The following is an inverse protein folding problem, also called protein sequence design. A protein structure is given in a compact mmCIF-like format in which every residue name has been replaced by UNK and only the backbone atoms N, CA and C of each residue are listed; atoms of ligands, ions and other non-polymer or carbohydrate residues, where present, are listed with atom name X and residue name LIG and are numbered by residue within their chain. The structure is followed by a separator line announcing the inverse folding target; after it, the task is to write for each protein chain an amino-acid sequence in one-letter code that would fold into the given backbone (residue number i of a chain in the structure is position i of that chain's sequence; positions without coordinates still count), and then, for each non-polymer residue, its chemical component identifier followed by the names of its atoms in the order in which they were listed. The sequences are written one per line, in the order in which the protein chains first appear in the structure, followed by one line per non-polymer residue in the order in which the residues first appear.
data_IF_616315652579
#
_entry.id   IF_616315652579
#
_cell.length_a   1.000
_cell.length_b   1.000
_cell.length_c   1.000
_cell.angle_alpha   90.00
_cell.angle_beta   90.00
_cell.angle_gamma   90.00
#
_symmetry.space_group_name_H-M   'P 1'
#
loop_
_entity.id
_entity.type
_entity.pdbx_description
1 polymer ?
#
# COMPACT_ATOMS: atom_id res chain seq x y z
N UNK A 1 -43.27 47.61 11.66
CA UNK A 1 -44.89 46.85 12.00
C UNK A 1 -44.81 46.30 10.58
N UNK A 2 -45.55 45.09 11.02
CA UNK A 2 -45.92 44.07 9.59
C UNK A 2 -44.49 42.88 8.83
N UNK A 3 -43.69 42.09 9.58
CA UNK A 3 -44.54 40.61 9.65
C UNK A 3 -44.16 40.24 7.63
N UNK A 4 -43.36 39.93 7.42
CA UNK A 4 -43.35 38.91 6.19
C UNK A 4 -43.05 37.53 6.98
N UNK A 5 -44.14 36.89 7.47
CA UNK A 5 -43.94 35.35 7.56
C UNK A 5 -43.89 34.30 6.26
N UNK A 6 -42.38 34.01 6.01
CA UNK A 6 -42.25 33.45 4.94
C UNK A 6 -42.03 31.87 5.90
N UNK A 7 -42.81 30.92 5.63
CA UNK A 7 -42.80 29.61 5.83
C UNK A 7 -41.48 29.13 5.19
N UNK A 8 -40.64 29.04 6.02
CA UNK A 8 -38.85 27.93 5.82
C UNK A 8 -39.07 26.63 5.70
N UNK A 9 -39.31 26.67 4.32
CA UNK A 9 -38.92 24.93 3.95
C UNK A 9 -37.81 24.67 5.21
N UNK A 10 -38.43 23.59 6.12
CA UNK A 10 -37.49 22.90 7.13
C UNK A 10 -36.73 21.80 6.08
N UNK A 11 -35.96 22.41 5.49
CA UNK A 11 -34.60 21.89 5.11
C UNK A 11 -33.26 22.20 6.08
N UNK A 12 -32.17 22.01 6.90
CA UNK A 12 -31.15 23.02 7.17
C UNK A 12 -30.44 22.92 6.13
N UNK A 13 -29.36 23.44 5.81
CA UNK A 13 -28.24 23.56 4.84
C UNK A 13 -26.98 22.94 4.53
N UNK A 14 -27.01 22.03 3.37
CA UNK A 14 -25.95 21.03 3.90
C UNK A 14 -24.48 21.53 4.06
N UNK A 15 -23.76 21.08 4.48
CA UNK A 15 -22.34 20.73 5.47
C UNK A 15 -21.38 21.60 4.05
N UNK A 16 -20.45 22.22 4.50
CA UNK A 16 -19.81 22.45 3.28
C UNK A 16 -18.31 21.09 3.04
N UNK A 17 -17.94 21.22 1.85
CA UNK A 17 -16.46 20.21 2.46
C UNK A 17 -16.73 18.62 2.95
N UNK A 18 -16.07 18.09 3.11
CA UNK A 18 -16.31 16.94 3.98
C UNK A 18 -16.64 17.02 5.46
N UNK A 19 -17.20 18.46 5.78
CA UNK A 19 -18.17 18.09 7.16
C UNK A 19 -19.33 17.31 7.36
N UNK A 20 -19.81 16.87 8.01
CA UNK A 20 -21.32 15.77 7.94
C UNK A 20 -21.74 16.25 9.53
N UNK A 21 -22.81 15.88 9.89
CA UNK A 21 -23.68 16.22 10.58
C UNK A 21 -23.88 14.61 11.35
N UNK A 22 -23.84 13.95 12.70
CA UNK A 22 -24.51 12.96 13.69
C UNK A 22 -25.66 13.61 14.25
N UNK A 23 -26.51 12.31 14.53
CA UNK A 23 -27.56 12.51 15.55
C UNK A 23 -27.72 12.19 16.85
N UNK A 24 -27.95 13.44 17.24
CA UNK A 24 -28.23 13.56 18.85
C UNK A 24 -29.55 13.03 18.83
N UNK A 25 -29.10 11.96 20.08
CA UNK A 25 -30.62 11.43 20.88
C UNK A 25 -30.37 11.96 22.06
N UNK A 26 -31.38 12.96 21.90
CA UNK A 26 -32.17 13.54 23.30
C UNK A 26 -32.92 12.52 24.49
N UNK A 27 -32.22 11.94 25.10
CA UNK A 27 -32.88 11.01 26.20
C UNK A 27 -33.51 11.79 27.59
N UNK A 28 -35.10 12.12 27.49
CA UNK A 28 -35.82 12.10 28.55
C UNK A 28 -36.73 13.10 28.08
N UNK A 29 -37.73 13.07 27.82
CA UNK A 29 -39.40 12.88 28.93
C UNK A 29 -40.22 12.19 27.91
N UNK A 30 -40.72 11.33 28.94
CA UNK A 30 -42.42 11.11 28.04
C UNK A 30 -43.21 11.63 27.46
N UNK A 31 -43.22 11.51 26.31
CA UNK A 31 -44.24 11.88 25.16
C UNK A 31 -43.88 11.55 24.10
N UNK A 32 -44.84 11.32 23.46
CA UNK A 32 -45.09 10.86 21.73
C UNK A 32 -44.28 11.68 21.05
N UNK A 33 -43.14 11.68 20.89
CA UNK A 33 -42.37 12.19 19.18
C UNK A 33 -40.73 12.42 19.65
N UNK A 34 -39.86 10.85 19.12
CA UNK A 34 -38.57 11.12 19.35
C UNK A 34 -37.76 11.64 17.75
N UNK A 35 -38.21 13.63 18.16
CA UNK A 35 -37.33 14.45 17.33
C UNK A 35 -35.54 14.28 16.97
N UNK A 36 -35.46 13.85 16.31
CA UNK A 36 -33.65 13.39 16.46
C UNK A 36 -33.24 14.57 16.06
N UNK A 37 -32.57 15.40 16.72
CA UNK A 37 -31.59 16.68 16.26
C UNK A 37 -30.57 16.28 15.66
N UNK A 38 -30.31 16.91 15.01
CA UNK A 38 -28.75 16.98 13.92
C UNK A 38 -27.88 17.43 14.63
N UNK A 39 -26.71 17.74 14.66
CA UNK A 39 -25.39 18.16 15.06
C UNK A 39 -25.06 19.20 14.26
N UNK A 40 -24.25 19.86 14.95
CA UNK A 40 -23.48 20.91 13.93
C UNK A 40 -22.69 20.32 13.21
N UNK A 41 -22.47 21.14 12.24
CA UNK A 41 -21.54 20.49 11.24
C UNK A 41 -20.06 20.17 11.63
N UNK A 42 -19.20 19.53 11.54
CA UNK A 42 -18.27 18.58 11.90
C UNK A 42 -17.66 17.61 11.12
N UNK A 43 -16.22 17.03 11.97
CA UNK A 43 -15.53 15.90 11.31
C UNK A 43 -16.50 14.88 12.10
N UNK A 44 -16.72 14.13 10.82
CA UNK A 44 -17.46 12.83 11.04
C UNK A 44 -16.06 11.95 12.16
N UNK A 45 -16.92 10.63 12.86
CA UNK A 45 -16.11 9.66 13.89
C UNK A 45 -15.31 9.11 12.79
N UNK A 46 -14.33 8.03 13.53
CA UNK A 46 -13.51 6.89 12.90
C UNK A 46 -14.53 5.86 12.40
N UNK A 47 -14.72 5.77 10.76
CA UNK A 47 -15.32 4.45 10.16
C UNK A 47 -16.42 5.20 9.98
N UNK A 48 -16.65 6.10 9.74
CA UNK A 48 -18.03 7.19 9.53
C UNK A 48 -17.53 8.13 8.12
N UNK A 49 -18.47 8.45 7.35
CA UNK A 49 -18.15 9.46 6.14
C UNK A 49 -19.73 10.31 6.00
N UNK A 50 -19.12 11.16 5.56
CA UNK A 50 -20.63 12.27 4.76
C UNK A 50 -20.93 11.83 3.55
N UNK A 51 -22.42 11.40 3.51
CA UNK A 51 -23.24 11.27 2.53
C UNK A 51 -23.40 13.04 1.85
N UNK A 52 -24.13 12.52 0.47
CA UNK A 52 -24.84 13.81 -0.27
C UNK A 52 -25.48 14.85 0.60
N UNK A 53 -26.40 14.57 2.11
CA UNK A 53 -26.91 15.50 2.57
C UNK A 53 -26.01 15.71 3.83
N UNK A 54 -24.33 15.65 3.85
CA UNK A 54 -23.95 15.80 4.76
C UNK A 54 -24.37 15.29 6.49
N UNK A 55 -24.62 14.07 6.54
CA UNK A 55 -25.20 13.48 7.51
C UNK A 55 -23.81 12.00 7.62
N UNK A 56 -23.30 11.52 8.81
CA UNK A 56 -22.07 11.13 8.79
C UNK A 56 -22.85 9.42 8.85
N UNK A 57 -22.74 9.04 7.99
CA UNK A 57 -23.07 6.79 7.89
C UNK A 57 -21.61 6.64 8.07
N UNK A 58 -21.59 5.13 9.22
CA UNK A 58 -21.04 4.21 8.77
C UNK A 58 -20.33 3.49 7.30
N UNK A 59 -19.15 3.54 7.50
CA UNK A 59 -18.77 2.32 6.33
C UNK A 59 -18.77 0.97 6.13
N UNK A 60 -19.56 0.63 5.84
CA UNK A 60 -19.66 -0.81 5.44
C UNK A 60 -19.58 -1.85 4.46
N UNK A 61 -19.36 -0.85 3.12
CA UNK A 61 -18.95 -1.73 2.50
C UNK A 61 -17.39 -2.38 2.03
N UNK A 62 -17.35 -3.22 1.77
CA UNK A 62 -16.24 -4.64 1.39
C UNK A 62 -15.58 -3.96 1.14
N UNK A 63 -14.40 -3.84 1.00
CA UNK A 63 -13.22 -3.31 0.36
C UNK A 63 -13.05 -3.86 -1.47
N UNK A 64 -13.13 -3.03 -2.22
CA UNK A 64 -12.54 -3.62 -3.54
C UNK A 64 -11.47 -4.54 -3.45
N UNK A 65 -11.14 -5.56 -4.35
CA UNK A 65 -10.22 -6.00 -5.63
C UNK A 65 -8.85 -5.07 -5.34
N UNK A 66 -9.00 -4.07 -5.67
CA UNK A 66 -7.60 -2.82 -6.36
C UNK A 66 -7.52 -2.19 -4.77
N UNK A 67 -7.81 -2.06 -3.65
CA UNK A 67 -7.77 -1.80 -2.49
C UNK A 67 -7.08 -2.62 -1.21
N UNK A 68 -7.37 -4.17 -1.62
CA UNK A 68 -6.64 -5.21 -1.45
C UNK A 68 -4.62 -5.30 -2.04
N UNK A 69 -5.23 -4.81 -3.21
CA UNK A 69 -3.50 -5.26 -3.66
C UNK A 69 -2.96 -3.89 -3.14
N UNK A 70 -3.39 -2.74 -2.66
CA UNK A 70 -2.50 -1.58 -2.68
C UNK A 70 -2.46 -2.52 -1.33
N UNK A 71 -3.21 -2.81 -0.21
CA UNK A 71 -2.44 -3.27 1.22
C UNK A 71 -1.61 -3.92 0.96
N UNK A 72 -1.64 -5.36 0.09
CA UNK A 72 -0.67 -5.95 -0.28
C UNK A 72 0.88 -5.50 -0.57
N UNK A 73 0.29 -4.10 -1.62
CA UNK A 73 2.05 -3.43 -2.18
C UNK A 73 2.22 -2.87 -0.49
N UNK A 74 1.73 -2.56 0.24
CA UNK A 74 2.46 -1.80 1.28
C UNK A 74 2.69 -2.36 2.02
N UNK A 75 2.64 -3.78 2.25
CA UNK A 75 2.73 -4.88 3.24
C UNK A 75 4.19 -5.81 2.54
N UNK A 76 4.45 -5.61 1.23
CA UNK A 76 5.11 -6.81 0.00
C UNK A 76 6.67 -4.90 0.13
N UNK A 77 6.72 -3.79 0.16
CA UNK A 77 7.48 -2.59 0.32
C UNK A 77 8.60 -3.09 1.30
N UNK A 78 8.34 -3.06 2.39
CA UNK A 78 9.34 -2.90 3.85
C UNK A 78 9.87 -4.79 3.75
N UNK A 79 8.99 -5.16 2.87
CA UNK A 79 9.80 -7.06 2.91
C UNK A 79 10.42 -7.26 2.00
N UNK A 80 10.79 -6.65 0.85
CA UNK A 80 11.29 -6.44 -0.53
C UNK A 80 12.75 -5.54 0.41
N UNK A 81 12.14 -4.68 0.84
CA UNK A 81 13.68 -3.75 1.19
C UNK A 81 14.37 -4.75 2.29
N UNK A 82 14.03 -5.18 3.60
CA UNK A 82 14.66 -5.87 4.35
C UNK A 82 15.29 -7.08 3.99
N UNK A 83 14.53 -7.62 2.57
CA UNK A 83 15.28 -8.65 2.17
C UNK A 83 16.62 -8.43 1.26
N UNK A 84 16.70 -7.23 0.89
CA UNK A 84 17.66 -6.45 0.06
C UNK A 84 18.41 -6.07 1.24
N UNK A 85 18.49 -5.61 2.34
CA UNK A 85 19.41 -4.93 3.25
C UNK A 85 20.31 -6.22 3.57
N UNK A 86 19.24 -7.48 3.91
CA UNK A 86 20.37 -8.99 4.13
C UNK A 86 21.01 -9.29 3.02
N UNK A 87 20.54 -9.52 1.72
CA UNK A 87 21.52 -9.68 0.50
C UNK A 87 22.70 -8.39 0.40
N UNK A 88 22.60 -7.52 0.57
CA UNK A 88 23.42 -7.05 0.44
C UNK A 88 24.25 -7.16 1.86
N UNK A 89 24.07 -7.13 2.38
CA UNK A 89 24.96 -7.99 3.70
C UNK A 89 25.38 -9.08 3.77
N UNK A 90 25.03 -9.84 3.25
CA UNK A 90 25.77 -11.69 2.67
C UNK A 90 27.33 -11.49 2.65
N UNK A 91 27.39 -10.04 1.89
CA UNK A 91 29.31 -10.13 1.07
C UNK A 91 29.75 -10.42 2.76
N UNK A 92 29.33 -9.80 4.00
CA UNK A 92 29.83 -10.25 5.45
C UNK A 92 29.59 -11.81 6.28
N UNK A 93 28.36 -12.60 5.72
CA UNK A 93 28.06 -13.41 6.39
C UNK A 93 28.55 -14.93 5.89
N UNK A 94 29.71 -15.37 6.65
CA UNK A 94 30.21 -17.24 6.37
C UNK A 94 29.65 -18.14 6.27
N UNK A 95 28.41 -18.14 6.84
CA UNK A 95 27.43 -19.35 7.07
C UNK A 95 25.74 -18.77 6.44
N UNK A 96 25.22 -20.07 5.71
CA UNK A 96 24.17 -19.97 4.87
C UNK A 96 23.32 -20.18 5.73
N UNK A 97 23.69 -20.68 6.95
CA UNK A 97 22.38 -20.94 7.76
C UNK A 97 21.72 -19.75 8.83
N UNK A 98 22.14 -18.64 8.94
CA UNK A 98 22.47 -17.81 9.81
C UNK A 98 21.65 -16.60 8.35
N UNK A 99 21.75 -16.24 6.95
CA UNK A 99 20.96 -15.70 6.10
C UNK A 99 19.66 -16.55 5.72
N UNK A 100 19.43 -17.78 6.04
CA UNK A 100 18.16 -18.69 5.86
C UNK A 100 17.17 -17.86 6.87
N UNK A 101 17.77 -18.36 8.36
CA UNK A 101 16.96 -17.59 9.53
C UNK A 101 16.62 -15.89 9.36
N UNK A 102 17.82 -15.13 8.95
CA UNK A 102 17.19 -13.85 9.29
C UNK A 102 15.84 -13.86 7.53
N UNK A 103 16.46 -14.55 6.66
CA UNK A 103 14.48 -14.48 5.50
C UNK A 103 13.67 -14.61 6.28
N UNK A 104 13.48 -15.56 7.06
CA UNK A 104 12.29 -16.68 7.41
C UNK A 104 12.34 -15.23 8.37
N UNK A 105 12.86 -14.70 9.27
CA UNK A 105 12.02 -13.97 10.42
C UNK A 105 12.00 -12.97 9.46
N UNK A 106 12.06 -12.59 8.60
CA UNK A 106 11.54 -10.83 8.21
C UNK A 106 10.14 -11.26 7.69
N UNK A 107 10.06 -12.54 6.64
CA UNK A 107 8.77 -13.55 6.42
C UNK A 107 7.90 -13.26 7.55
N UNK A 108 8.51 -13.83 8.71
CA UNK A 108 7.64 -14.16 9.74
C UNK A 108 6.53 -12.91 10.20
N UNK A 109 7.80 -12.35 10.79
CA UNK A 109 7.62 -9.99 11.04
C UNK A 109 6.45 -10.08 10.12
N UNK A 110 6.41 -9.88 9.10
CA UNK A 110 5.67 -9.13 8.04
C UNK A 110 4.17 -9.81 8.07
N UNK A 111 4.48 -11.09 7.70
CA UNK A 111 2.84 -11.94 8.22
C UNK A 111 2.42 -11.64 9.78
N UNK A 112 2.83 -11.63 10.14
CA UNK A 112 2.32 -10.85 11.89
C UNK A 112 1.62 -9.99 11.90
N UNK A 113 2.31 -8.88 11.46
CA UNK A 113 2.06 -7.86 10.89
C UNK A 113 0.81 -7.40 10.01
N UNK A 114 0.47 -8.21 9.09
CA UNK A 114 0.11 -8.16 8.16
C UNK A 114 -1.56 -8.84 9.08
N UNK A 115 -1.62 -9.94 9.34
CA UNK A 115 -2.19 -10.25 10.19
C UNK A 115 -2.85 -9.96 11.09
N UNK A 116 -2.71 -9.43 12.19
CA UNK A 116 -2.76 -8.30 12.90
C UNK A 116 -3.63 -6.99 12.57
N UNK A 117 -2.95 -6.49 11.83
CA UNK A 117 -3.20 -5.11 11.13
C UNK A 117 -4.68 -5.23 10.08
N UNK A 118 -5.07 -6.69 9.99
CA UNK A 118 -6.07 -6.57 9.57
C UNK A 118 -7.47 -6.95 10.73
N UNK A 119 -6.91 -8.16 11.38
CA UNK A 119 -7.65 -8.37 12.37
C UNK A 119 -8.38 -7.10 13.92
N UNK A 120 -7.60 -5.94 13.26
CA UNK A 120 -7.94 -5.08 14.39
C UNK A 120 -9.18 -3.95 13.40
N UNK A 121 -9.43 -3.75 12.41
CA UNK A 121 -10.20 -2.89 11.59
C UNK A 121 -11.40 -3.79 11.39
N UNK A 122 -12.94 -3.39 11.16
CA UNK A 122 -14.12 -3.89 11.36
C UNK A 122 -14.03 -4.74 10.06
N UNK A 123 -14.83 -5.33 9.89
CA UNK A 123 -15.42 -6.31 11.26
C UNK A 123 -14.61 -7.14 11.88
N UNK A 124 -14.09 -6.58 13.09
CA UNK A 124 -13.01 -7.34 14.54
C UNK A 124 -13.27 -8.87 14.11
N UNK A 125 -11.35 -9.24 14.44
CA UNK A 125 -11.40 -10.84 14.05
C UNK A 125 -12.36 -11.20 12.77
N UNK A 126 -11.99 -11.06 11.91
CA UNK A 126 -12.45 -11.38 10.62
C UNK A 126 -11.16 -10.99 9.58
N UNK A 127 -11.11 -11.87 8.12
CA UNK A 127 -10.33 -11.56 6.91
C UNK A 127 -10.93 -10.65 6.40
N UNK A 128 -12.13 -10.26 6.62
CA UNK A 128 -13.10 -9.35 5.46
C UNK A 128 -12.92 -8.07 6.00
N UNK A 129 -12.47 -6.85 5.32
CA UNK A 129 -12.36 -5.44 5.63
C UNK A 129 -13.23 -4.40 5.18
N UNK A 130 -14.01 -4.01 5.82
CA UNK A 130 -15.06 -2.81 5.49
C UNK A 130 -14.53 -1.85 5.35
N UNK A 131 -15.11 -0.85 4.04
CA UNK A 131 -14.34 0.41 4.02
C UNK A 131 -15.23 0.99 3.31
N UNK A 132 -15.16 2.61 3.29
CA UNK A 132 -15.61 3.94 2.26
C UNK A 132 -15.15 3.66 0.93
N UNK A 133 -16.35 4.28 0.12
CA UNK A 133 -16.25 4.00 -1.36
C UNK A 133 -15.28 5.23 -1.43
N UNK A 134 -14.46 5.37 -2.24
CA UNK A 134 -13.61 6.18 -2.63
C UNK A 134 -13.52 6.94 -4.01
N UNK A 135 -13.83 8.13 -4.41
CA UNK A 135 -14.29 9.41 -6.23
C UNK A 135 -12.59 9.32 -6.62
N UNK A 136 -11.87 9.87 -5.41
CA UNK A 136 -10.64 10.54 -5.78
C UNK A 136 -10.03 11.42 -4.83
N UNK A 137 -8.41 11.65 -5.94
CA UNK A 137 -7.41 12.35 -4.65
C UNK A 137 -7.79 13.07 -3.77
N UNK A 138 -8.75 13.89 -3.88
CA UNK A 138 -8.98 15.04 -3.02
C UNK A 138 -9.24 14.27 -1.41
N UNK A 139 -9.78 13.27 -1.55
CA UNK A 139 -10.16 12.61 -0.33
C UNK A 139 -9.16 11.64 0.67
N UNK A 140 -7.85 11.51 0.25
CA UNK A 140 -6.92 11.38 0.79
C UNK A 140 -6.15 12.46 1.78
N UNK A 141 -6.33 13.78 1.61
CA UNK A 141 -6.16 15.24 1.47
C UNK A 141 -7.15 16.17 2.15
N UNK A 142 -8.04 15.53 2.99
CA UNK A 142 -9.06 16.44 3.65
C UNK A 142 -8.66 17.97 4.48
N UNK A 143 -7.87 17.66 5.14
CA UNK A 143 -7.07 18.72 5.77
C UNK A 143 -6.53 19.67 5.01
N UNK A 144 -6.62 20.00 3.87
CA UNK A 144 -6.08 20.83 2.65
C UNK A 144 -7.50 21.50 2.33
N UNK A 145 -8.55 20.94 2.12
CA UNK A 145 -9.89 21.25 1.73
C UNK A 145 -11.11 21.44 3.14
N UNK A 146 -10.48 21.79 3.68
CA UNK A 146 -11.54 22.34 4.86
C UNK A 146 -11.59 23.69 4.77
N UNK A 147 -13.49 23.95 4.78
CA UNK A 147 -14.24 25.15 4.48
C UNK A 147 -13.80 26.31 4.97
N UNK A 148 -14.82 27.33 4.57
CA UNK A 148 -13.93 28.65 5.66
C UNK A 148 -15.66 29.17 5.25
N UNK A 149 -15.82 29.56 6.17
CA UNK A 149 -17.57 30.35 6.47
C UNK A 149 -16.96 31.91 6.84
N UNK A 150 -17.72 32.48 5.49
CA UNK A 150 -18.01 34.35 5.75
C UNK A 150 -16.16 34.51 5.56
N UNK A 151 -15.11 34.12 5.21
CA UNK A 151 -13.53 34.20 4.52
C UNK A 151 -12.98 34.36 5.44
N UNK A 152 -13.09 33.86 7.18
CA UNK A 152 -12.85 34.70 8.41
C UNK A 152 -12.64 33.21 9.25
N UNK A 153 -13.33 31.96 9.52
CA UNK A 153 -13.79 31.19 9.88
C UNK A 153 -13.05 29.77 9.43
N UNK A 154 -12.68 29.10 9.63
CA UNK A 154 -12.40 27.44 9.10
C UNK A 154 -12.97 26.70 9.94
N UNK A 155 -13.65 25.93 9.42
CA UNK A 155 -14.15 25.03 9.84
C UNK A 155 -13.40 23.25 9.83
N UNK A 156 -12.59 23.20 11.14
CA UNK A 156 -11.72 21.49 11.28
C UNK A 156 -12.96 20.66 10.72
N UNK A 157 -12.99 20.45 9.45
CA UNK A 157 -13.40 18.81 9.19
C UNK A 157 -12.53 17.75 8.54
N UNK A 158 -11.22 17.89 9.31
CA UNK A 158 -9.64 16.52 8.67
C UNK A 158 -10.68 15.46 9.85
N UNK A 159 -10.70 14.36 8.93
CA UNK A 159 -11.02 12.82 9.54
C UNK A 159 -10.88 12.17 8.00
N UNK A 160 -10.35 10.59 8.81
CA UNK A 160 -9.98 9.62 7.48
C UNK A 160 -11.38 9.44 6.88
N UNK A 161 -11.10 10.04 5.28
CA UNK A 161 -12.52 10.22 4.92
C UNK A 161 -12.23 8.66 3.81
N UNK A 162 -11.23 8.09 3.28
CA UNK A 162 -10.93 6.82 2.39
C UNK A 162 -10.42 5.79 4.07
N UNK A 163 -11.10 5.59 4.83
CA UNK A 163 -11.26 4.40 5.84
C UNK A 163 -11.72 3.39 5.32
N UNK A 164 -10.48 2.12 5.52
CA UNK A 164 -9.13 2.15 6.67
C UNK A 164 -7.91 2.38 6.07
N UNK A 165 -8.23 2.33 4.70
CA UNK A 165 -6.85 2.66 4.22
C UNK A 165 -5.59 3.36 4.42
N UNK A 166 -5.95 4.53 5.02
CA UNK A 166 -4.89 5.42 5.50
C UNK A 166 -4.42 4.64 6.98
N UNK A 167 -4.96 4.65 7.77
CA UNK A 167 -5.22 4.46 9.02
C UNK A 167 -4.30 2.66 9.65
N UNK A 168 -4.87 2.29 8.46
CA UNK A 168 -4.27 0.62 8.54
C UNK A 168 -2.96 0.29 8.13
N UNK A 169 -2.34 1.23 7.24
CA UNK A 169 -1.43 1.31 6.87
C UNK A 169 -0.30 1.36 8.25
N UNK A 170 -0.71 2.62 8.54
CA UNK A 170 0.17 3.05 9.68
C UNK A 170 0.34 1.98 10.76
N UNK A 171 -1.01 1.28 10.88
CA UNK A 171 -1.47 -0.04 12.08
C UNK A 171 -0.16 -0.78 11.77
N UNK A 172 -0.43 -1.79 10.37
CA UNK A 172 0.73 -2.69 10.21
C UNK A 172 2.27 -2.16 10.16
N UNK A 173 2.63 -0.87 9.78
CA UNK A 173 4.12 -0.15 10.53
C UNK A 173 4.14 -0.29 11.44
N UNK A 174 3.57 0.12 13.16
CA UNK A 174 3.71 -0.07 13.53
C UNK A 174 4.07 -1.04 14.83
N UNK A 175 2.68 -2.24 14.10
CA UNK A 175 3.08 -3.41 14.26
C UNK A 175 4.20 -4.30 13.73
N UNK A 176 4.67 -4.28 12.64
CA UNK A 176 6.29 -4.64 12.16
C UNK A 176 7.23 -3.86 12.39
N UNK A 177 7.23 -2.80 13.15
CA UNK A 177 8.28 -1.94 13.86
C UNK A 177 8.39 -3.08 15.48
N UNK A 178 7.26 -3.18 16.17
CA UNK A 178 7.36 -3.75 17.11
C UNK A 178 7.85 -5.59 16.91
N UNK A 179 7.61 -6.45 15.57
CA UNK A 179 7.73 -7.56 15.68
C UNK A 179 9.00 -7.25 15.07
N UNK A 180 9.27 -6.20 14.49
CA UNK A 180 11.04 -6.28 14.31
C UNK A 180 11.81 -6.11 15.74
N UNK A 181 11.19 -5.22 16.63
CA UNK A 181 11.84 -4.97 18.10
C UNK A 181 12.02 -6.30 19.23
N UNK A 182 10.58 -7.14 18.83
CA UNK A 182 10.71 -8.44 19.27
C UNK A 182 11.55 -9.88 18.61
N UNK A 183 11.31 -9.98 17.36
CA UNK A 183 11.40 -11.13 16.63
C UNK A 183 12.97 -11.52 16.49
N UNK A 184 13.49 -10.36 15.79
CA UNK A 184 14.59 -9.88 15.08
C UNK A 184 15.51 -9.58 16.44
N UNK A 185 15.03 -8.82 17.35
CA UNK A 185 16.00 -8.97 18.65
C UNK A 185 16.49 -10.38 19.42
N UNK A 186 15.27 -11.09 19.35
CA UNK A 186 15.60 -12.43 20.15
C UNK A 186 16.45 -13.79 18.79
N UNK A 187 16.43 -12.92 17.78
CA UNK A 187 17.35 -14.07 16.87
C UNK A 187 18.80 -13.49 16.89
N UNK A 188 18.42 -12.09 17.22
CA UNK A 188 19.97 -11.25 17.19
C UNK A 188 21.03 -12.15 18.10
N UNK A 189 20.29 -11.78 19.46
CA UNK A 189 20.39 -12.63 20.51
C UNK A 189 20.49 -13.64 20.96
N UNK A 190 19.92 -14.42 20.27
CA UNK A 190 20.09 -15.98 20.44
C UNK A 190 20.98 -17.00 19.54
N UNK A 191 21.58 -16.06 18.18
CA UNK A 191 22.15 -16.66 17.13
C UNK A 191 23.23 -15.74 16.36
N UNK A 192 22.78 -14.38 16.07
CA UNK A 192 23.80 -13.84 15.54
C UNK A 192 24.60 -12.75 15.98
N UNK A 193 24.55 -12.57 17.19
CA UNK A 193 25.43 -11.84 18.15
C UNK A 193 26.81 -11.54 17.83
N UNK A 194 27.48 -12.83 18.21
CA UNK A 194 29.25 -12.94 17.90
C UNK A 194 29.19 -13.59 16.92
N UNK A 195 28.31 -13.80 15.23
CA UNK A 195 28.84 -14.22 14.03
C UNK A 195 27.95 -13.03 12.98
N UNK A 196 27.42 -12.16 13.22
CA UNK A 196 27.15 -11.54 12.18
C UNK A 196 27.01 -10.14 12.50
N UNK A 197 26.84 -9.06 11.50
CA UNK A 197 27.18 -7.52 11.76
C UNK A 197 25.86 -7.46 11.62
N UNK A 198 25.30 -6.30 12.35
CA UNK A 198 23.88 -5.55 13.22
C UNK A 198 23.43 -4.81 11.95
N UNK A 199 24.14 -4.69 11.22
CA UNK A 199 24.08 -3.46 10.11
C UNK A 199 22.73 -3.33 9.50
N UNK A 200 22.19 -4.90 8.87
CA UNK A 200 20.59 -4.67 8.21
C UNK A 200 19.38 -5.02 9.46
N UNK A 201 20.19 -5.25 10.60
CA UNK A 201 19.05 -4.87 11.65
C UNK A 201 18.78 -3.35 11.73
N UNK A 202 20.12 -2.55 11.80
CA UNK A 202 20.02 -0.98 12.35
C UNK A 202 18.95 -0.52 10.77
N UNK A 203 19.62 -1.13 9.63
CA UNK A 203 19.03 -0.20 8.54
C UNK A 203 17.09 -0.42 8.51
N UNK A 204 16.64 -2.02 8.84
CA UNK A 204 15.47 -1.80 9.03
C UNK A 204 14.44 -0.94 9.70
N UNK A 205 15.48 -1.03 10.51
CA UNK A 205 14.64 -0.11 12.23
C UNK A 205 14.34 1.32 11.71
N UNK A 206 15.62 1.77 11.18
CA UNK A 206 15.59 3.48 10.17
C UNK A 206 14.79 2.86 9.13
N UNK A 207 14.37 2.23 8.38
CA UNK A 207 13.31 2.32 6.98
C UNK A 207 12.16 2.29 7.28
N UNK A 208 11.53 1.03 8.41
CA UNK A 208 10.46 1.19 8.53
C UNK A 208 9.66 2.85 9.29
N UNK A 209 10.27 3.93 9.85
CA UNK A 209 9.57 4.80 10.00
C UNK A 209 9.69 5.85 8.32
N UNK A 210 11.18 5.90 8.29
CA UNK A 210 11.32 6.64 6.86
C UNK A 210 9.63 6.06 6.06
N UNK A 211 9.51 4.85 5.54
CA UNK A 211 8.63 4.65 4.92
C UNK A 211 6.74 5.40 5.28
N UNK A 212 6.68 5.43 6.88
CA UNK A 212 5.43 5.84 7.59
C UNK A 212 5.62 7.54 6.87
N UNK A 213 7.34 7.86 7.26
CA UNK A 213 6.86 9.52 6.99
C UNK A 213 6.57 9.88 5.46
N UNK A 214 7.33 8.97 4.34
CA UNK A 214 6.54 8.95 3.19
C UNK A 214 4.90 8.55 2.80
N UNK A 215 4.52 7.56 3.39
CA UNK A 215 2.97 7.68 3.72
C UNK A 215 2.09 8.75 3.98
N UNK A 216 3.06 9.12 4.94
CA UNK A 216 1.65 10.57 5.82
C UNK A 216 2.14 11.62 4.64
N UNK A 217 2.75 11.60 3.70
CA UNK A 217 2.72 12.84 2.81
C UNK A 217 2.11 12.46 1.45
N UNK A 218 2.40 11.66 1.41
CA UNK A 218 1.81 10.54 -0.08
C UNK A 218 1.30 9.61 -0.84
N UNK A 219 0.27 9.00 0.95
CA UNK A 219 -0.42 7.87 0.95
C UNK A 219 -1.62 7.97 -0.65
N UNK A 220 -2.30 9.28 -0.74
CA UNK A 220 -2.95 9.18 -1.94
C UNK A 220 -2.14 9.17 -3.45
N UNK A 221 -1.30 9.72 -3.26
CA UNK A 221 -0.20 9.92 -4.83
C UNK A 221 0.29 8.12 -4.82
N UNK A 222 0.76 7.82 -3.40
CA UNK A 222 1.17 6.29 -3.61
C UNK A 222 -0.39 5.20 -3.83
N UNK A 223 -1.49 5.58 -3.47
CA UNK A 223 -2.69 4.67 -4.24
C UNK A 223 -3.30 4.82 -5.48
N UNK A 224 -3.00 5.95 -5.77
CA UNK A 224 -3.14 6.21 -7.74
C UNK A 224 -1.89 5.80 -8.40
N UNK A 225 -0.24 5.24 -7.51
CA UNK A 225 0.83 5.20 -8.90
C UNK A 225 1.22 4.10 -8.22
N UNK A 226 1.01 3.45 -7.26
CA UNK A 226 1.82 1.84 -6.84
C UNK A 226 1.47 0.86 -7.95
N UNK A 227 0.41 0.51 -9.32
CA UNK A 227 0.40 -0.12 -10.13
C UNK A 227 1.86 0.10 -10.88
N UNK A 228 2.34 1.56 -11.05
CA UNK A 228 3.15 2.31 -11.93
C UNK A 228 4.87 2.03 -11.60
N UNK A 229 4.79 2.13 -10.08
CA UNK A 229 5.61 2.09 -9.29
C UNK A 229 6.43 0.01 -9.84
N UNK A 230 5.22 -0.54 -9.35
CA UNK A 230 5.58 -1.49 -9.66
C UNK A 230 6.05 -2.03 -11.45
N UNK A 231 5.46 -1.75 -12.39
CA UNK A 231 5.23 -1.60 -13.49
C UNK A 231 7.09 -1.12 -13.58
N UNK A 232 7.24 -0.12 -13.46
CA UNK A 232 8.63 0.46 -13.71
C UNK A 232 9.78 0.00 -13.02
N UNK A 233 9.35 0.07 -11.88
CA UNK A 233 10.25 -0.57 -10.88
C UNK A 233 10.58 -1.89 -11.36
N UNK A 234 9.86 -3.38 -11.86
CA UNK A 234 9.97 -4.68 -12.01
C UNK A 234 10.62 -4.69 -13.52
N UNK A 235 10.47 -3.68 -14.30
CA UNK A 235 11.00 -3.81 -15.70
C UNK A 235 12.35 -3.07 -15.54
N UNK A 236 13.01 -2.22 -14.75
CA UNK A 236 13.93 -1.45 -13.82
C UNK A 236 14.97 -2.59 -13.78
N UNK A 237 14.07 -3.29 -12.30
CA UNK A 237 14.86 -4.57 -12.39
C UNK A 237 15.37 -5.97 -13.00
N UNK A 238 14.50 -6.16 -13.89
CA UNK A 238 14.83 -6.99 -14.71
C UNK A 238 15.85 -6.37 -16.09
N UNK A 239 15.80 -5.67 -16.61
CA UNK A 239 16.70 -4.94 -17.49
C UNK A 239 18.08 -5.15 -16.47
N UNK A 240 18.26 -4.17 -15.44
CA UNK A 240 19.79 -4.07 -14.60
C UNK A 240 20.15 -5.62 -14.70
N UNK A 241 18.92 -6.23 -14.05
CA UNK A 241 19.98 -7.90 -13.90
C UNK A 241 20.57 -8.42 -15.42
N UNK A 242 19.68 -8.41 -16.25
CA UNK A 242 19.93 -8.73 -17.47
C UNK A 242 21.08 -8.12 -18.19
N UNK A 243 21.43 -6.65 -18.06
CA UNK A 243 22.61 -6.17 -18.56
C UNK A 243 23.58 -6.64 -17.64
N UNK A 244 23.49 -7.04 -16.43
CA UNK A 244 24.94 -7.72 -16.23
C UNK A 244 25.55 -8.76 -16.57
N UNK A 245 24.18 -9.82 -16.88
CA UNK A 245 24.44 -10.89 -17.65
C UNK A 245 24.58 -10.66 -19.22
N UNK A 246 24.71 -9.79 -19.89
CA UNK A 246 25.11 -9.57 -21.16
C UNK A 246 25.57 -9.60 -21.60
N UNK A 247 26.93 -9.30 -20.85
CA UNK A 247 28.49 -9.49 -20.77
C UNK A 247 28.90 -10.45 -21.94
N UNK A 248 28.33 -11.88 -21.82
CA UNK A 248 28.58 -12.82 -22.24
C UNK A 248 27.70 -13.28 -23.41
N UNK A 249 27.71 -14.82 -24.72
CA UNK A 249 27.55 -14.53 -25.78
C UNK A 249 25.58 -15.11 -25.62
N UNK A 250 25.04 -15.00 -26.36
CA UNK A 250 23.44 -15.29 -26.07
C UNK A 250 23.40 -17.01 -25.79
N UNK A 251 23.99 -17.67 -26.52
CA UNK A 251 23.56 -19.14 -25.94
C UNK A 251 24.27 -19.16 -24.51
N UNK A 252 25.09 -18.99 -23.88
CA UNK A 252 25.76 -19.18 -23.07
C UNK A 252 24.94 -18.80 -21.87
N UNK A 253 24.88 -17.19 -22.15
CA UNK A 253 23.25 -16.67 -21.65
C UNK A 253 22.45 -17.20 -21.00
N UNK A 254 21.85 -17.96 -22.23
CA UNK A 254 20.12 -18.26 -21.66
C UNK A 254 20.65 -20.03 -21.45
N UNK A 255 21.50 -20.46 -21.20
CA UNK A 255 21.62 -21.77 -20.66
C UNK A 255 21.98 -21.80 -19.14
N UNK A 256 22.82 -20.22 -19.04
CA UNK A 256 22.86 -19.83 -17.56
C UNK A 256 21.96 -19.73 -16.85
N UNK A 257 21.38 -18.60 -17.25
CA UNK A 257 19.49 -18.31 -16.99
C UNK A 257 18.84 -19.70 -16.27
N UNK A 258 19.03 -20.61 -17.47
CA UNK A 258 18.08 -21.66 -17.29
C UNK A 258 18.77 -22.76 -16.27
N UNK A 259 19.61 -22.64 -15.64
CA UNK A 259 20.25 -23.70 -14.95
C UNK A 259 20.37 -22.99 -13.36
N UNK A 260 20.57 -21.85 -13.56
CA UNK A 260 21.55 -21.52 -11.86
C UNK A 260 19.91 -21.05 -11.62
N UNK A 261 19.59 -21.10 -10.17
CA UNK A 261 18.44 -21.07 -9.22
C UNK A 261 18.53 -19.70 -8.88
N UNK A 262 19.64 -18.85 -8.55
CA UNK A 262 19.49 -17.78 -8.34
C UNK A 262 19.31 -16.55 -9.21
N UNK A 263 19.18 -16.84 -10.52
CA UNK A 263 19.07 -15.73 -12.12
C UNK A 263 17.10 -16.38 -11.88
N UNK A 264 16.70 -17.54 -11.79
CA UNK A 264 15.34 -18.25 -11.66
C UNK A 264 14.66 -17.34 -10.78
N UNK A 265 15.07 -17.80 -9.32
CA UNK A 265 14.32 -16.97 -8.43
C UNK A 265 14.15 -14.98 -8.79
N UNK A 266 15.69 -14.80 -9.27
CA UNK A 266 15.16 -12.77 -9.42
C UNK A 266 14.29 -12.88 -10.39
N UNK A 267 14.52 -13.65 -11.81
CA UNK A 267 13.82 -13.68 -12.66
C UNK A 267 12.03 -13.78 -11.97
N UNK A 268 11.53 -14.46 -11.32
CA UNK A 268 10.36 -15.13 -11.19
C UNK A 268 9.76 -14.00 -10.36
N UNK A 269 11.00 -13.42 -9.28
CA UNK A 269 10.23 -12.19 -8.02
C UNK A 269 9.69 -11.06 -9.20
N UNK A 270 10.79 -11.04 -9.94
CA UNK A 270 10.42 -9.81 -10.56
C UNK A 270 9.44 -9.79 -12.19
N UNK A 271 9.04 -10.94 -12.70
CA UNK A 271 7.68 -10.95 -13.49
C UNK A 271 6.55 -11.16 -12.54
N UNK A 272 6.37 -11.78 -11.17
CA UNK A 272 5.65 -11.48 -10.17
C UNK A 272 5.08 -10.42 -9.99
N UNK A 273 6.00 -9.55 -9.44
CA UNK A 273 5.80 -7.98 -9.38
C UNK A 273 4.99 -7.04 -10.83
N UNK A 274 5.71 -7.57 -11.79
CA UNK A 274 5.73 -7.26 -13.02
C UNK A 274 3.72 -7.25 -13.28
N UNK A 275 3.79 -8.81 -13.38
CA UNK A 275 2.47 -9.06 -13.39
C UNK A 275 1.40 -8.39 -12.23
N UNK A 276 2.03 -8.73 -10.97
CA UNK A 276 1.30 -8.15 -10.01
C UNK A 276 0.84 -6.39 -10.42
N UNK A 277 1.66 -5.39 -10.70
CA UNK A 277 1.37 -4.12 -11.37
C UNK A 277 0.26 -4.47 -12.50
N UNK A 278 0.50 -5.15 -13.61
CA UNK A 278 -0.63 -5.60 -14.75
C UNK A 278 -1.84 -5.52 -14.16
N UNK A 279 -2.02 -6.70 -13.27
CA UNK A 279 -3.24 -6.78 -12.96
C UNK A 279 -3.80 -5.64 -12.40
N UNK A 280 -3.14 -5.01 -11.25
CA UNK A 280 -3.63 -3.93 -10.69
C UNK A 280 -4.42 -2.52 -11.64
N UNK A 281 -3.62 -2.35 -12.67
CA UNK A 281 -4.10 -1.87 -13.88
C UNK A 281 -4.97 -2.06 -14.14
N UNK A 282 -5.29 -3.76 -14.44
CA UNK A 282 -6.35 -3.70 -15.24
C UNK A 282 -7.66 -4.15 -14.46
N UNK A 283 -7.75 -4.59 -12.93
CA UNK A 283 -8.73 -4.70 -12.49
C UNK A 283 -9.58 -3.30 -12.41
N UNK A 284 -9.38 -2.28 -12.28
CA UNK A 284 -10.63 -1.45 -12.29
C UNK A 284 -10.83 -1.16 -13.75
N UNK A 285 -10.52 -1.27 -15.18
CA UNK A 285 -10.95 -1.06 -16.11
C UNK A 285 -12.11 -2.52 -16.34
N UNK A 286 -13.34 -1.93 -17.04
CA UNK A 286 -14.30 -2.92 -17.61
C UNK A 286 -13.97 -2.98 -18.74
N UNK A 287 -12.98 -3.64 -19.42
CA UNK A 287 -12.78 -4.12 -20.70
C UNK A 287 -12.46 -6.11 -20.77
N UNK A 288 -13.24 -6.02 -22.35
CA UNK A 288 -13.86 -7.47 -22.80
C UNK A 288 -12.23 -7.84 -22.97
N UNK A 289 -12.09 -8.90 -22.39
CA UNK A 289 -10.86 -9.76 -22.45
C UNK A 289 -9.37 -9.12 -21.59
N UNK A 290 -9.94 -8.50 -21.13
CA UNK A 290 -8.80 -7.34 -20.02
C UNK A 290 -7.30 -8.61 -19.44
N UNK A 291 -8.00 -9.97 -19.13
CA UNK A 291 -6.77 -11.25 -18.69
C UNK A 291 -6.05 -11.32 -19.98
N UNK A 292 -6.02 -11.24 -21.46
CA UNK A 292 -5.06 -11.43 -22.21
C UNK A 292 -3.92 -10.23 -21.88
N UNK A 293 -4.07 -9.08 -21.49
CA UNK A 293 -3.01 -8.05 -21.15
C UNK A 293 -1.97 -9.19 -19.92
N UNK A 294 -2.07 -10.12 -19.40
CA UNK A 294 -1.05 -11.03 -18.85
C UNK A 294 -0.06 -11.75 -19.69
N UNK A 295 -0.37 -11.64 -20.69
CA UNK A 295 0.78 -12.41 -21.96
C UNK A 295 1.85 -11.21 -22.43
N UNK A 296 1.45 -9.88 -21.97
CA UNK A 296 2.60 -8.93 -21.47
C UNK A 296 3.73 -9.00 -20.97
N UNK A 297 3.68 -9.69 -19.69
CA UNK A 297 4.48 -9.51 -18.85
C UNK A 297 5.69 -10.67 -19.20
N UNK A 298 6.12 -11.81 -20.18
CA UNK A 298 6.94 -12.35 -20.76
C UNK A 298 7.46 -11.46 -21.64
N UNK A 299 7.39 -10.29 -22.20
CA UNK A 299 7.31 -9.52 -23.55
C UNK A 299 9.33 -8.95 -23.47
N UNK A 300 9.11 -8.18 -21.53
CA UNK A 300 10.58 -7.65 -21.56
C UNK A 300 12.05 -8.49 -21.63
N UNK A 301 11.79 -10.12 -21.09
CA UNK A 301 12.40 -10.38 -21.45
C UNK A 301 12.35 -11.16 -22.41
N UNK A 302 12.23 -11.65 -23.46
CA UNK A 302 11.61 -11.79 -24.43
C UNK A 302 12.46 -11.02 -25.79
N UNK A 303 12.18 -9.67 -25.96
CA UNK A 303 12.39 -8.33 -26.23
C UNK A 303 13.88 -7.82 -25.98
N UNK A 304 14.17 -8.23 -24.36
CA UNK A 304 15.53 -8.49 -24.10
C UNK A 304 16.66 -9.44 -24.64
N UNK A 305 16.14 -10.39 -25.01
CA UNK A 305 17.04 -11.91 -25.36
C UNK A 305 17.03 -11.48 -26.68
N UNK A 306 16.27 -10.78 -27.76
CA UNK A 306 16.02 -10.56 -28.95
C UNK A 306 17.37 -9.42 -29.31
N UNK A 307 17.18 -8.60 -28.43
CA UNK A 307 17.83 -7.58 -28.90
C UNK A 307 19.41 -7.46 -28.21
N UNK A 308 19.89 -9.10 -27.71
CA UNK A 308 21.33 -8.82 -27.10
C UNK A 308 22.41 -8.49 -28.12
N UNK A 309 22.07 -9.57 -29.44
CA UNK A 309 23.46 -10.07 -30.32
C UNK A 309 23.15 -8.72 -31.14
N UNK A 310 22.58 -7.64 -30.95
CA UNK A 310 22.41 -6.00 -31.81
C UNK A 310 23.14 -4.98 -30.76
N UNK A 311 23.13 -4.97 -29.68
CA UNK A 311 23.54 -4.38 -28.65
C UNK A 311 24.98 -4.51 -27.83
N UNK A 312 25.89 -5.49 -27.88
CA UNK A 312 27.05 -5.92 -27.51
C UNK A 312 27.77 -6.40 -28.99
N UNK A 313 28.85 -5.66 -29.73
CA UNK A 313 29.52 -5.97 -30.76
C UNK A 313 30.53 -6.92 -30.86
N UNK A 314 30.94 -7.70 -29.45
CA UNK A 314 31.32 -8.87 -29.45
C UNK A 314 30.58 -9.83 -29.38
N UNK A 315 29.06 -9.62 -29.40
CA UNK A 315 28.73 -11.02 -29.92
C UNK A 315 28.30 -11.33 -31.22
N UNK A 316 28.11 -10.09 -32.07
CA UNK A 316 27.91 -9.93 -33.46
C UNK A 316 28.91 -10.72 -34.62
N UNK A 317 30.28 -10.42 -34.04
CA UNK A 317 31.33 -11.57 -34.57
C UNK A 317 31.47 -12.58 -34.28
N UNK A 318 30.17 -13.12 -33.76
CA UNK A 318 30.47 -15.11 -33.26
C UNK A 318 29.38 -15.36 -33.91
N UNK A 319 28.42 -14.97 -34.83
CA UNK A 319 27.24 -15.42 -35.08
C UNK A 319 27.17 -15.93 -36.76
N UNK A 320 28.62 -15.53 -36.93
CA UNK A 320 29.03 -16.28 -38.61
C UNK A 320 30.28 -17.03 -37.99
#
# INVERSE_FOLDING_TARGET
MSMLSGHASTTQPACLGFCGRSFISTNYSEEATSTSSLSQCGACSFGYRSNATSICVPCETPLQAYDWMYLLFIALLPLLLHMQFIRVARKYCRTRYYEVSEYLCVILENVIACVISVLIYPPRFSFFLNGCEKTGLKEWYPACYNPKIGYTKTMRCTYEVVFPLYSITFVHHMILMGAIFTLRSILYCAMLYKAYNAKPYYLAIVSVPLLVMIHSVLSGLIFYSFPYILLIGSLWAMCFHLALEGKRPLKEMIVRLATSPTHWVFLTITMLMLSFGVVALITPLDIQYRWSLLCLVPVPLVFYLITIPFSNPATTMRLI
#
